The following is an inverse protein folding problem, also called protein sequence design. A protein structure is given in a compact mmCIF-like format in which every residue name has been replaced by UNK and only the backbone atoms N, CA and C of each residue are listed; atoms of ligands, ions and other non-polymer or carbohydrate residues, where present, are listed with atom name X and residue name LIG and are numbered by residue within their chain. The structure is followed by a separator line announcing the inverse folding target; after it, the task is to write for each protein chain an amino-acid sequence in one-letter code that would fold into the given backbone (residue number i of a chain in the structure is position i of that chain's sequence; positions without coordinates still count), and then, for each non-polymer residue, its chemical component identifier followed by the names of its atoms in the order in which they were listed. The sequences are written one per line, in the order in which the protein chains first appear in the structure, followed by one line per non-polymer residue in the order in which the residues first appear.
data_IF_070101642517
#
_entry.id   IF_070101642517
#
_cell.length_a   1.000
_cell.length_b   1.000
_cell.length_c   1.000
_cell.angle_alpha   90.00
_cell.angle_beta   90.00
_cell.angle_gamma   90.00
#
_symmetry.space_group_name_H-M   'P 1'
#
loop_
_entity.id
_entity.type
_entity.pdbx_description
1 polymer ?
#
# COMPACT_ATOMS: atom_id res chain seq x y z
N UNK A 1 -9.81 -6.69 -8.81
CA UNK A 1 -10.06 -7.15 -7.00
C UNK A 1 -9.60 -6.98 -5.59
N UNK A 2 -10.75 -6.50 -5.18
CA UNK A 2 -11.11 -6.69 -3.70
C UNK A 2 -9.83 -7.23 -2.64
N UNK A 3 -8.77 -6.91 -1.85
CA UNK A 3 -8.16 -7.10 -1.18
C UNK A 3 -7.78 -6.57 0.12
N UNK A 4 -8.25 -7.14 1.62
CA UNK A 4 -7.99 -6.03 2.64
C UNK A 4 -8.30 -7.08 3.91
N UNK A 5 -8.86 -6.16 5.25
CA UNK A 5 -9.08 -7.14 6.06
C UNK A 5 -10.32 -8.15 6.43
N UNK A 6 -11.30 -7.31 5.79
CA UNK A 6 -12.35 -8.12 5.20
C UNK A 6 -12.25 -8.82 4.27
N UNK A 7 -11.60 -9.13 3.50
CA UNK A 7 -11.37 -9.62 2.00
C UNK A 7 -10.21 -10.40 1.61
N UNK A 8 -10.58 -11.47 2.05
CA UNK A 8 -9.35 -12.30 1.38
C UNK A 8 -8.85 -12.74 0.24
N UNK A 9 -7.99 -12.89 -0.10
CA UNK A 9 -7.42 -13.48 -1.80
C UNK A 9 -7.25 -14.54 -1.90
N UNK A 10 -8.67 -14.88 -2.94
CA UNK A 10 -9.18 -16.30 -3.24
C UNK A 10 -8.06 -16.95 -3.83
N UNK A 11 -7.01 -16.47 -4.93
CA UNK A 11 -6.42 -17.27 -4.85
C UNK A 11 -4.95 -16.23 -5.64
N UNK A 12 -3.74 -17.34 -4.69
CA UNK A 12 -2.40 -16.55 -5.53
C UNK A 12 -2.48 -16.41 -6.63
N UNK A 13 -1.49 -14.84 -6.73
CA UNK A 13 -0.82 -15.10 -8.50
C UNK A 13 0.16 -15.87 -8.59
N UNK A 14 0.24 -16.30 -10.59
CA UNK A 14 1.52 -17.28 -10.42
C UNK A 14 3.11 -16.07 -10.70
N UNK A 15 3.93 -16.34 -9.99
CA UNK A 15 4.61 -15.37 -9.84
C UNK A 15 5.87 -15.45 -10.93
N UNK A 16 5.46 -16.26 -11.24
CA UNK A 16 6.25 -16.83 -12.87
C UNK A 16 5.67 -16.20 -14.31
N UNK A 17 4.48 -15.79 -14.27
CA UNK A 17 4.08 -15.29 -15.13
C UNK A 17 3.56 -14.46 -15.26
N UNK A 18 3.46 -13.79 -13.98
CA UNK A 18 2.06 -12.42 -13.68
C UNK A 18 3.39 -11.19 -13.55
N UNK A 19 4.49 -11.92 -12.69
CA UNK A 19 5.08 -11.01 -12.17
C UNK A 19 6.14 -10.14 -13.04
N UNK A 20 7.05 -8.64 -12.59
CA UNK A 20 8.01 -7.92 -13.91
C UNK A 20 8.53 -7.69 -12.81
N UNK A 21 10.12 -7.87 -12.68
CA UNK A 21 11.14 -7.25 -11.79
C UNK A 21 11.49 -5.82 -12.40
N UNK A 22 11.59 -4.96 -11.81
CA UNK A 22 12.02 -3.50 -12.00
C UNK A 22 12.96 -3.29 -11.59
N UNK A 23 13.89 -1.91 -12.13
CA UNK A 23 15.16 -1.56 -11.88
C UNK A 23 15.69 -2.19 -10.55
N UNK A 24 14.69 -1.54 -9.55
CA UNK A 24 15.61 -1.52 -7.93
C UNK A 24 15.28 -3.17 -7.51
N UNK A 25 15.29 -3.83 -7.92
CA UNK A 25 14.36 -5.45 -7.49
C UNK A 25 13.51 -5.88 -7.13
N UNK A 26 12.46 -4.88 -6.77
CA UNK A 26 11.18 -5.10 -6.10
C UNK A 26 10.40 -6.02 -7.54
N UNK A 27 9.64 -6.52 -7.07
CA UNK A 27 8.36 -7.82 -8.17
C UNK A 27 7.10 -6.85 -7.83
N UNK A 28 6.55 -6.51 -9.42
CA UNK A 28 5.19 -6.09 -9.50
C UNK A 28 3.93 -6.95 -10.58
N UNK A 29 2.66 -6.57 -10.35
CA UNK A 29 2.30 -7.25 -12.00
C UNK A 29 2.58 -6.55 -13.06
N UNK A 30 3.35 -7.27 -14.35
CA UNK A 30 3.91 -6.93 -15.62
C UNK A 30 2.86 -5.76 -16.07
N UNK A 31 1.61 -5.83 -15.60
CA UNK A 31 0.80 -5.17 -16.40
C UNK A 31 1.00 -3.84 -15.98
N UNK A 32 1.33 -3.29 -14.88
CA UNK A 32 1.36 -1.72 -14.26
C UNK A 32 3.09 -1.63 -14.35
N UNK A 33 3.86 -2.59 -14.03
CA UNK A 33 4.88 -1.87 -14.71
C UNK A 33 5.55 -0.80 -15.79
N UNK A 34 4.58 -0.26 -16.49
CA UNK A 34 4.68 1.02 -17.26
C UNK A 34 4.48 1.82 -16.67
N UNK A 35 3.45 2.21 -15.83
CA UNK A 35 2.36 3.04 -15.34
C UNK A 35 2.96 3.32 -13.75
N UNK A 36 3.26 2.38 -13.38
CA UNK A 36 4.48 2.63 -11.94
C UNK A 36 5.68 3.35 -12.57
N UNK A 37 6.41 3.42 -13.38
CA UNK A 37 7.98 3.83 -13.90
C UNK A 37 7.88 5.17 -14.52
N UNK A 38 6.62 5.14 -15.40
CA UNK A 38 6.02 6.84 -15.67
C UNK A 38 5.65 7.80 -14.43
N UNK A 39 4.91 7.52 -13.33
CA UNK A 39 5.07 7.80 -12.43
C UNK A 39 6.14 7.87 -11.55
N UNK A 40 7.04 7.03 -11.30
CA UNK A 40 8.33 7.40 -10.75
C UNK A 40 8.81 8.36 -11.50
N UNK A 41 9.21 8.48 -12.79
CA UNK A 41 9.63 9.37 -13.91
C UNK A 41 9.22 10.34 -13.60
N UNK A 42 7.60 10.77 -13.08
CA UNK A 42 7.11 12.17 -13.34
C UNK A 42 7.51 12.76 -11.43
N UNK A 43 7.36 12.14 -11.13
CA UNK A 43 7.70 12.46 -9.56
C UNK A 43 9.30 12.93 -8.89
N UNK A 44 10.22 11.89 -9.53
CA UNK A 44 11.88 12.74 -9.91
C UNK A 44 11.69 13.93 -10.65
N UNK A 45 11.07 13.97 -11.35
CA UNK A 45 10.86 15.61 -12.67
C UNK A 45 10.39 16.82 -11.85
N UNK A 46 9.32 16.17 -10.59
CA UNK A 46 8.51 17.55 -10.00
C UNK A 46 9.38 17.24 -8.59
N UNK A 47 10.88 16.74 -8.52
CA UNK A 47 11.95 16.73 -7.30
C UNK A 47 11.73 16.22 -5.95
N UNK A 48 10.56 14.80 -6.28
CA UNK A 48 9.74 13.70 -5.37
C UNK A 48 10.85 12.56 -5.70
N UNK A 49 11.79 12.26 -6.26
CA UNK A 49 12.41 11.24 -6.20
C UNK A 49 11.63 9.88 -5.34
N UNK A 50 10.92 8.82 -6.00
CA UNK A 50 10.33 7.55 -5.11
C UNK A 50 11.66 6.56 -4.72
N UNK A 51 11.11 5.99 -3.55
CA UNK A 51 11.80 5.06 -2.90
C UNK A 51 10.92 3.87 -2.81
N UNK A 52 11.21 3.15 -3.17
CA UNK A 52 10.61 1.93 -2.97
C UNK A 52 10.67 1.29 -1.92
N UNK A 53 9.70 0.99 -0.65
CA UNK A 53 10.31 0.26 0.49
C UNK A 53 9.55 -1.33 0.24
N UNK A 54 8.33 -1.54 -0.43
CA UNK A 54 7.63 -2.78 -0.20
C UNK A 54 6.88 -2.68 -1.92
N UNK A 55 6.74 -3.85 -2.03
CA UNK A 55 6.20 -4.33 -3.65
C UNK A 55 5.58 -5.49 -3.05
N UNK A 56 5.35 -6.77 -4.18
CA UNK A 56 5.13 -7.90 -4.38
C UNK A 56 5.12 -8.54 -2.94
N UNK A 57 4.29 -9.24 -2.34
CA UNK A 57 5.00 -10.06 -1.10
C UNK A 57 4.23 -11.45 -1.17
N UNK A 58 4.79 -12.49 -1.35
CA UNK A 58 3.84 -13.57 -0.95
C UNK A 58 3.18 -13.91 0.01
N UNK A 59 1.99 -15.06 -0.11
CA UNK A 59 1.86 -14.80 1.49
C UNK A 59 2.29 -15.90 2.44
N UNK A 60 3.19 -16.16 2.25
CA UNK A 60 4.36 -16.63 3.32
C UNK A 60 5.37 -15.77 3.70
N UNK A 61 5.47 -15.00 3.07
CA UNK A 61 6.50 -13.99 3.41
C UNK A 61 5.34 -12.87 4.41
N UNK A 62 4.48 -12.84 4.00
CA UNK A 62 3.63 -11.99 4.58
C UNK A 62 3.68 -12.96 6.15
N UNK A 63 3.27 -13.85 6.32
CA UNK A 63 3.37 -14.28 7.37
C UNK A 63 4.87 -13.94 8.50
N UNK A 64 5.63 -14.23 8.13
CA UNK A 64 6.70 -13.49 8.45
C UNK A 64 6.96 -12.60 9.20
N UNK A 65 6.46 -11.51 8.24
CA UNK A 65 6.31 -10.32 8.81
C UNK A 65 5.53 -9.59 9.96
N UNK A 66 4.16 -10.55 9.92
CA UNK A 66 2.97 -10.72 10.68
C UNK A 66 3.57 -10.71 12.16
N UNK A 67 4.15 -12.33 12.26
CA UNK A 67 4.48 -13.16 13.06
C UNK A 67 5.88 -12.27 13.93
N UNK A 68 6.69 -11.55 12.59
CA UNK A 68 8.05 -10.80 13.46
C UNK A 68 7.20 -9.73 14.49
N UNK A 69 6.48 -9.08 13.53
CA UNK A 69 5.57 -7.62 14.48
C UNK A 69 5.21 -7.84 15.62
N UNK A 70 4.48 -8.87 15.56
CA UNK A 70 3.90 -9.32 17.15
C UNK A 70 5.16 -9.61 17.96
N UNK A 71 6.16 -10.13 17.80
CA UNK A 71 7.01 -10.02 18.47
C UNK A 71 7.67 -9.10 18.90
N UNK A 72 7.70 -8.26 17.98
CA UNK A 72 8.39 -6.71 18.32
C UNK A 72 7.61 -6.31 19.21
N UNK A 73 5.92 -6.08 19.03
CA UNK A 73 5.23 -5.72 19.91
C UNK A 73 4.86 -6.33 21.48
N UNK A 74 5.19 -7.50 21.17
CA UNK A 74 5.04 -7.80 22.71
C UNK A 74 6.54 -7.49 23.17
N UNK A 75 7.75 -7.14 22.69
CA UNK A 75 8.89 -7.26 23.19
C UNK A 75 9.15 -5.05 24.04
N UNK A 76 8.28 -4.78 23.00
CA UNK A 76 8.26 -3.24 22.87
C UNK A 76 7.19 -2.37 24.17
N UNK A 77 6.15 -3.04 24.31
CA UNK A 77 4.79 -2.98 25.39
C UNK A 77 4.89 -4.32 26.05
N UNK A 78 5.78 -5.23 26.13
CA UNK A 78 4.97 -6.07 27.23
C UNK A 78 3.75 -6.38 27.38
N UNK A 79 2.66 -6.91 26.43
CA UNK A 79 1.47 -7.18 26.36
C UNK A 79 1.35 -9.25 25.89
N UNK A 80 0.58 -9.14 26.20
CA UNK A 80 0.10 -10.73 25.73
C UNK A 80 0.14 -10.90 23.99
N UNK A 81 0.85 -12.32 23.39
CA UNK A 81 0.52 -12.38 22.30
C UNK A 81 -0.62 -12.45 21.82
N UNK A 82 -2.21 -12.69 21.97
CA UNK A 82 -3.09 -11.69 21.57
C UNK A 82 -3.71 -10.33 21.54
N UNK A 83 -2.88 -10.09 22.96
CA UNK A 83 -2.96 -8.34 22.45
C UNK A 83 -1.83 -7.61 21.54
N UNK A 84 -0.73 -8.18 21.66
CA UNK A 84 0.46 -7.65 20.62
C UNK A 84 -0.25 -8.29 19.04
N UNK A 85 -0.99 -9.51 18.89
CA UNK A 85 -1.49 -9.67 17.64
C UNK A 85 -2.75 -8.93 17.03
N UNK A 86 -3.17 -8.37 18.31
CA UNK A 86 -4.58 -7.13 17.81
C UNK A 86 -4.31 -5.88 17.45
N UNK A 87 -2.86 -5.32 18.02
CA UNK A 87 -2.12 -4.36 17.63
C UNK A 87 -1.64 -4.33 16.29
N UNK A 88 -1.37 -5.52 15.88
CA UNK A 88 -0.21 -6.00 14.47
C UNK A 88 -1.23 -5.58 13.43
N UNK A 89 -2.52 -6.06 13.84
CA UNK A 89 -4.17 -5.95 12.84
C UNK A 89 -4.41 -4.90 12.19
N UNK A 90 -4.09 -3.95 12.80
CA UNK A 90 -4.46 -2.31 12.82
C UNK A 90 -3.66 -1.61 11.81
N UNK A 91 -2.34 -2.27 11.27
CA UNK A 91 -1.09 -1.50 11.28
C UNK A 91 -0.73 -2.84 9.77
N UNK A 92 -0.93 -4.17 10.21
CA UNK A 92 -0.26 -5.37 9.24
C UNK A 92 -1.30 -6.13 9.02
N UNK A 93 -2.05 -6.40 8.02
CA UNK A 93 -2.79 -7.81 7.50
C UNK A 93 -2.51 -8.78 7.59
N UNK A 94 -3.47 -9.73 8.04
CA UNK A 94 -2.95 -11.41 8.16
C UNK A 94 -2.40 -12.15 6.68
N UNK A 95 -2.05 -12.47 6.74
CA UNK A 95 -1.60 -13.60 5.63
C UNK A 95 -2.99 -14.18 4.93
N UNK A 96 -2.71 -13.89 3.44
CA UNK A 96 -3.71 -13.81 2.60
C UNK A 96 -4.90 -12.92 2.14
N UNK A 97 -4.47 -11.53 3.75
CA UNK A 97 -5.55 -10.51 3.55
C UNK A 97 -4.72 -9.35 2.95
N UNK A 98 -3.11 -9.05 2.77
CA UNK A 98 -2.38 -7.93 2.19
C UNK A 98 -2.83 -7.50 0.80
N UNK A 99 -2.63 -6.64 0.36
CA UNK A 99 -3.46 -6.23 -0.84
C UNK A 99 -1.58 -6.07 -2.15
N UNK A 100 -0.16 -6.55 -1.25
CA UNK A 100 0.94 -6.65 -1.36
C UNK A 100 0.80 -8.28 -2.21
N UNK A 101 0.29 -9.52 -2.33
CA UNK A 101 -0.08 -10.50 -2.78
C UNK A 101 -0.53 -10.22 -3.94
N UNK A 102 -0.90 -9.35 -4.22
CA UNK A 102 -2.09 -9.17 -5.59
C UNK A 102 -0.74 -8.70 -6.87
N UNK A 103 0.28 -7.79 -5.99
CA UNK A 103 1.56 -7.00 -7.15
C UNK A 103 1.26 -5.89 -7.30
N UNK A 104 -0.41 -5.81 -7.16
CA UNK A 104 -0.63 -3.97 -7.59
C UNK A 104 -0.92 -3.01 -6.22
N UNK A 105 -0.07 -3.37 -5.74
CA UNK A 105 -0.04 -2.67 -4.47
C UNK A 105 1.72 -2.39 -4.32
N UNK A 106 2.04 -1.22 -3.98
CA UNK A 106 3.26 -0.78 -3.59
C UNK A 106 2.95 0.43 -2.46
N UNK A 107 4.72 -0.17 -1.73
CA UNK A 107 4.64 0.66 -0.64
C UNK A 107 5.75 2.22 -1.19
N UNK A 108 5.96 3.28 -1.18
CA UNK A 108 6.79 4.31 -1.71
C UNK A 108 6.63 5.62 -1.13
N UNK A 109 7.90 5.99 -0.69
CA UNK A 109 8.26 7.49 0.24
C UNK A 109 8.76 8.53 -0.96
N UNK A 110 8.98 9.37 -0.72
CA UNK A 110 10.05 10.49 -1.63
C UNK A 110 11.71 10.24 -0.85
N UNK A 111 12.58 10.64 -1.48
CA UNK A 111 13.49 10.17 -0.97
C UNK A 111 14.30 11.05 -0.20
N UNK A 112 13.86 12.13 0.49
CA UNK A 112 14.11 13.31 1.64
C UNK A 112 13.69 12.58 2.52
N UNK A 113 12.78 12.38 2.66
CA UNK A 113 11.90 11.59 3.68
C UNK A 113 12.21 10.30 3.98
N UNK A 114 12.94 9.50 2.92
CA UNK A 114 13.63 8.53 3.21
C UNK A 114 14.90 8.49 3.95
N UNK A 115 15.69 10.35 3.70
CA UNK A 115 16.79 10.26 4.36
C UNK A 115 16.51 10.69 5.94
N UNK A 116 15.66 11.18 6.35
CA UNK A 116 15.08 12.01 7.01
C UNK A 116 14.32 11.57 8.29
N UNK A 117 13.70 10.39 8.17
CA UNK A 117 12.68 9.95 8.97
C UNK A 117 12.91 10.08 10.33
N UNK A 118 11.95 9.75 11.30
CA UNK A 118 12.34 10.32 12.78
C UNK A 118 12.41 9.23 13.56
N UNK A 119 11.43 7.84 12.68
CA UNK A 119 11.89 6.56 13.88
C UNK A 119 11.63 5.28 12.87
N UNK A 120 10.52 5.70 12.29
CA UNK A 120 11.02 4.45 10.78
C UNK A 120 9.91 4.98 9.91
N UNK A 121 10.48 4.30 8.65
CA UNK A 121 10.40 5.06 7.23
C UNK A 121 8.92 5.21 7.31
N UNK A 122 8.07 3.75 7.60
CA UNK A 122 6.72 3.40 7.12
C UNK A 122 5.74 4.58 8.30
N UNK A 123 5.68 5.89 8.51
CA UNK A 123 5.32 6.32 9.66
C UNK A 123 3.98 7.24 8.93
N UNK A 124 2.76 7.47 9.75
CA UNK A 124 1.81 8.16 8.99
C UNK A 124 1.96 9.74 8.98
N UNK A 125 2.61 10.27 9.52
CA UNK A 125 3.41 11.71 9.62
C UNK A 125 3.95 11.96 8.34
N UNK A 126 4.42 10.91 7.40
CA UNK A 126 5.06 11.37 5.93
C UNK A 126 3.57 11.68 5.57
N UNK A 127 2.66 11.66 5.74
CA UNK A 127 1.34 12.29 4.84
C UNK A 127 1.72 13.77 4.69
N UNK A 128 2.05 14.90 6.26
CA UNK A 128 2.35 15.80 6.17
C UNK A 128 3.46 16.64 5.09
N UNK A 129 4.64 15.90 4.86
CA UNK A 129 5.47 15.92 3.94
C UNK A 129 5.14 16.37 2.57
N UNK A 130 5.71 17.38 2.08
CA UNK A 130 5.71 17.92 0.30
C UNK A 130 5.63 16.69 -0.88
N UNK A 131 6.62 15.70 -0.51
CA UNK A 131 6.31 14.30 -1.41
C UNK A 131 5.14 13.63 -1.57
N UNK A 132 5.02 13.61 -0.20
CA UNK A 132 3.58 12.27 -0.20
C UNK A 132 2.34 13.63 -0.15
N UNK A 133 2.23 14.43 -0.07
CA UNK A 133 1.38 15.83 -0.87
C UNK A 133 1.13 15.44 -2.34
N UNK A 134 2.30 15.68 -2.92
CA UNK A 134 2.58 15.69 -4.44
C UNK A 134 2.32 14.27 -4.76
N UNK A 135 2.19 12.89 -4.33
CA UNK A 135 1.99 11.29 -4.48
C UNK A 135 0.20 11.58 -4.82
N UNK A 136 0.23 12.14 -3.47
CA UNK A 136 -1.89 12.08 -3.11
C UNK A 136 -2.35 12.95 -4.18
N UNK A 137 -1.89 13.94 -4.96
CA UNK A 137 -2.31 14.78 -5.73
C UNK A 137 -1.85 14.14 -7.16
N UNK A 138 -1.12 13.12 -7.41
CA UNK A 138 -0.44 13.06 -8.93
C UNK A 138 -0.69 11.50 -8.91
N UNK A 139 -0.83 10.72 -7.84
CA UNK A 139 -1.10 9.29 -8.23
C UNK A 139 -2.34 8.56 -9.14
N UNK A 140 -3.22 9.49 -9.48
CA UNK A 140 -4.43 8.84 -9.86
C UNK A 140 -4.33 8.60 -11.32
N UNK A 141 -3.41 9.71 -11.88
CA UNK A 141 -3.31 10.20 -13.38
C UNK A 141 -2.44 9.16 -13.68
N UNK A 142 -1.94 8.21 -13.35
CA UNK A 142 -1.22 7.19 -13.56
C UNK A 142 -1.51 5.90 -12.59
N UNK A 143 -3.18 5.99 -12.48
CA UNK A 143 -4.08 4.97 -12.22
C UNK A 143 -3.75 4.11 -10.54
N UNK A 144 -2.84 4.81 -9.58
CA UNK A 144 -2.61 4.46 -8.12
C UNK A 144 -3.50 5.46 -7.03
N UNK A 145 -3.95 4.86 -6.47
CA UNK A 145 -4.67 5.84 -5.20
C UNK A 145 -3.94 5.51 -3.83
N UNK A 146 -4.23 6.51 -3.37
CA UNK A 146 -3.99 6.16 -1.31
C UNK A 146 -4.64 5.07 -1.00
N UNK A 147 -4.42 3.59 -0.95
CA UNK A 147 -5.14 2.83 -0.24
C UNK A 147 -6.20 2.99 1.02
N UNK A 148 -5.34 3.90 1.90
CA UNK A 148 -5.67 3.58 3.37
C UNK A 148 -5.65 5.02 3.29
N UNK A 149 -6.97 5.79 3.06
CA UNK A 149 -7.09 7.31 2.95
C UNK A 149 -7.62 7.62 4.69
N UNK A 150 -6.67 8.95 5.44
CA UNK A 150 -7.08 9.60 6.43
C UNK A 150 -8.78 9.52 6.64
N UNK A 151 -9.03 9.13 8.07
CA UNK A 151 -10.68 9.54 8.29
C UNK A 151 -11.37 7.81 7.38
N UNK A 152 -10.89 7.48 7.04
CA UNK A 152 -11.72 5.75 6.45
C UNK A 152 -11.00 4.47 7.28
N UNK A 153 -10.75 4.53 7.86
CA UNK A 153 -10.24 3.22 9.43
C UNK A 153 -11.52 2.69 9.84
N UNK A 154 -12.93 3.05 9.65
CA UNK A 154 -13.73 2.34 10.04
C UNK A 154 -14.36 1.75 8.56
N UNK A 155 -14.12 1.87 7.48
CA UNK A 155 -14.16 1.62 6.14
C UNK A 155 -13.13 0.50 6.04
N UNK A 156 -11.87 0.48 5.73
CA UNK A 156 -10.32 -0.36 5.45
C UNK A 156 -10.14 -0.75 6.58
N UNK A 157 -10.22 -0.96 7.92
CA UNK A 157 -10.08 -1.18 8.68
C UNK A 157 -8.72 -1.57 9.21
N UNK A 158 -7.63 -0.98 8.18
CA UNK A 158 -6.52 0.07 8.15
C UNK A 158 -5.90 1.41 8.32
N UNK A 159 -5.42 1.63 9.72
CA UNK A 159 -4.86 3.30 9.90
C UNK A 159 -4.38 3.99 8.46
N UNK A 160 -4.51 5.16 8.86
CA UNK A 160 -4.35 5.96 7.86
C UNK A 160 -2.32 5.42 7.12
N UNK A 161 -2.47 5.29 6.45
CA UNK A 161 -0.68 5.13 5.33
C UNK A 161 -0.89 5.51 3.77
N UNK A 162 0.01 6.93 3.88
CA UNK A 162 0.37 7.78 2.88
C UNK A 162 1.17 6.81 1.72
N UNK A 163 1.83 5.74 2.61
CA UNK A 163 2.78 5.23 1.30
C UNK A 163 2.27 4.17 0.72
N UNK A 164 1.39 3.86 1.05
CA UNK A 164 0.58 2.79 0.60
C UNK A 164 -0.36 2.96 -0.67
N UNK A 165 0.41 3.23 -1.89
CA UNK A 165 -0.73 3.27 -3.22
C UNK A 165 -1.13 1.25 -3.86
N UNK A 166 -2.46 1.66 -4.47
CA UNK A 166 -3.14 0.65 -5.26
C UNK A 166 -3.22 1.21 -6.44
N UNK A 167 -2.87 0.34 -7.00
CA UNK A 167 -3.29 -0.38 -8.92
C UNK A 167 -4.55 0.07 -8.96
N UNK A 168 -5.65 0.85 -10.05
CA UNK A 168 -7.08 0.51 -10.16
C UNK A 168 -7.23 0.77 -11.41
N UNK A 169 -6.10 1.59 -12.33
CA UNK A 169 -6.52 2.02 -13.31
C UNK A 169 -7.02 3.50 -13.61
N UNK A 170 -5.94 3.97 -14.70
CA UNK A 170 -5.97 5.44 -14.66
C UNK A 170 -8.14 5.94 -14.07
N UNK A 171 -9.23 5.57 -15.38
CA UNK A 171 -10.05 6.11 -14.71
C UNK A 171 -10.54 5.92 -13.57
N UNK A 172 -10.71 4.65 -13.11
CA UNK A 172 -11.40 4.20 -11.50
C UNK A 172 -10.38 5.12 -10.43
N UNK A 173 -8.71 5.15 -10.44
CA UNK A 173 -8.33 6.18 -9.93
C UNK A 173 -8.97 7.42 -9.62
N UNK A 174 -9.18 8.45 -10.98
CA UNK A 174 -9.37 9.27 -10.98
C UNK A 174 -10.31 9.92 -10.63
N UNK A 175 -11.54 8.82 -10.90
CA UNK A 175 -13.18 8.97 -10.16
C UNK A 175 -12.61 8.62 -8.36
N UNK A 176 -12.17 7.64 -7.40
CA UNK A 176 -12.38 7.36 -6.54
C UNK A 176 -11.31 8.54 -5.96
N UNK A 177 -10.14 9.53 -6.48
CA UNK A 177 -9.95 10.69 -5.76
C UNK A 177 -10.29 11.54 -5.47
N UNK A 178 -10.93 12.01 -7.23
CA UNK A 178 -12.05 13.02 -7.11
C UNK A 178 -13.42 12.82 -6.14
N UNK A 179 -13.92 12.02 -6.16
CA UNK A 179 -15.01 11.37 -5.27
C UNK A 179 -14.62 11.17 -3.50
N UNK A 180 -13.34 11.56 -3.22
CA UNK A 180 -13.12 10.74 -2.04
C UNK A 180 -13.30 9.86 -1.04
N UNK A 181 -13.27 8.83 -2.16
CA UNK A 181 -13.87 7.40 -2.26
C UNK A 181 -12.79 6.05 -1.19
N UNK A 182 -13.01 5.47 -0.59
CA UNK A 182 -12.14 4.19 -0.39
C UNK A 182 -12.53 3.40 -1.86
N UNK A 183 -11.62 1.79 -1.87
CA UNK A 183 -11.89 1.52 -2.70
C UNK A 183 -13.12 0.26 -2.72
N UNK A 184 -13.27 0.13 -1.05
CA UNK A 184 -14.89 -0.44 -0.54
C UNK A 184 -15.71 -0.03 -1.41
N UNK A 185 -16.07 1.42 -1.16
CA UNK A 185 -17.13 2.35 -0.97
C UNK A 185 -17.00 2.48 -3.00
N UNK A 186 -16.06 2.96 -3.88
CA UNK A 186 -16.31 2.37 -5.28
C UNK A 186 -17.20 1.47 -5.56
N UNK A 187 -16.40 -0.12 -5.37
CA UNK A 187 -17.08 -0.76 -5.85
C UNK A 187 -17.88 -1.28 -4.88
N UNK A 188 -18.80 -0.88 -4.16
CA UNK A 188 -20.47 -0.72 -3.89
C UNK A 188 -20.92 -0.20 -4.55
N UNK A 189 -20.31 1.14 -4.82
CA UNK A 189 -21.56 1.99 -5.81
C UNK A 189 -21.30 1.24 -7.18
N UNK A 190 -20.73 0.60 -7.55
CA UNK A 190 -20.66 -0.17 -8.86
C UNK A 190 -21.58 -1.06 -9.26
N UNK A 191 -21.32 -2.12 -7.76
CA UNK A 191 -22.72 -2.95 -7.95
C UNK A 191 -23.95 -2.56 -7.37
N UNK A 192 -24.34 -1.52 -7.42
CA UNK A 192 -25.72 -0.83 -7.21
C UNK A 192 -26.21 -0.45 -8.28
N UNK A 193 -25.32 -0.63 -9.62
CA UNK A 193 -25.75 0.16 -11.20
C UNK A 193 -26.36 -1.06 -11.61
#
# INVERSE_FOLDING_TARGET
VLVGPDHKLEKEIDESTQLASLSNGYLIDKRIAPEYEAFAKAAEAAGFPLVMVSAYRSVSSQQQVFEQNVQDVMSRQGVSEEEATKITKETITEPGYSEHHTGLAVDVVDQNWYNSYPSTVLDASYGDQPGAKWIADNAAQYGFIVRYPKGHEDITKITYEPWHLRYVGKENAEYITKHQLTLEEYLNELNEK
#
